data_IF_789876810754
#
_entry.id   IF_789876810754
#
_cell.length_a   1.000
_cell.length_b   1.000
_cell.length_c   1.000
_cell.angle_alpha   90.00
_cell.angle_beta   90.00
_cell.angle_gamma   90.00
#
_symmetry.space_group_name_H-M   'P 1'
#
loop_
_entity.id
_entity.type
_entity.pdbx_description
1 polymer ?
#
# COMPACT_ATOMS: atom_id res chain seq x y z
N UNK A 1 17.13 4.89 -16.37
CA UNK A 1 16.97 4.17 -15.95
C UNK A 1 15.50 4.61 -15.76
N UNK A 2 14.16 4.66 -15.76
CA UNK A 2 13.06 5.95 -15.38
C UNK A 2 13.22 4.92 -13.65
N UNK A 3 13.14 6.41 -12.75
CA UNK A 3 13.20 6.51 -11.33
C UNK A 3 12.27 5.27 -10.98
N UNK A 4 10.44 5.15 -11.45
CA UNK A 4 9.56 4.27 -11.15
C UNK A 4 10.28 3.07 -11.46
N UNK A 5 10.93 2.36 -12.36
CA UNK A 5 11.22 0.95 -12.32
C UNK A 5 11.64 0.59 -11.26
N UNK A 6 13.23 1.64 -10.80
CA UNK A 6 13.82 1.26 -8.85
C UNK A 6 12.78 1.84 -8.68
N UNK A 7 11.59 1.95 -8.21
CA UNK A 7 10.89 1.80 -7.06
C UNK A 7 9.98 0.36 -7.16
N UNK A 8 9.40 0.32 -8.48
CA UNK A 8 8.49 -0.93 -8.70
C UNK A 8 9.44 -2.41 -8.28
N UNK A 9 10.74 -2.30 -8.43
CA UNK A 9 11.85 -3.03 -8.42
C UNK A 9 11.60 -3.49 -6.41
N UNK A 10 11.15 -2.30 -6.01
CA UNK A 10 11.22 -2.80 -4.22
C UNK A 10 9.64 -3.78 -3.97
N UNK A 11 9.16 -3.94 -4.94
CA UNK A 11 8.03 -4.52 -4.74
C UNK A 11 8.79 -5.84 -4.75
N UNK A 12 9.37 -6.49 -5.25
CA UNK A 12 10.71 -7.49 -5.38
C UNK A 12 11.62 -7.64 -4.45
N UNK A 13 11.31 -7.02 -3.19
CA UNK A 13 13.00 -7.23 -2.52
C UNK A 13 14.16 -6.46 -3.43
N UNK A 14 14.33 -5.82 -4.16
CA UNK A 14 15.32 -5.72 -4.97
C UNK A 14 15.23 -3.69 -4.59
N UNK A 15 16.59 -3.65 -4.48
CA UNK A 15 17.46 -2.36 -4.18
C UNK A 15 16.89 -1.61 -3.46
N UNK A 16 17.39 -0.85 -2.78
CA UNK A 16 17.34 0.15 -1.22
C UNK A 16 16.83 1.55 -1.11
N UNK A 17 15.39 1.58 -0.68
CA UNK A 17 14.66 2.75 -0.59
C UNK A 17 15.71 4.11 -0.35
N UNK A 18 16.44 3.52 0.52
CA UNK A 18 17.50 5.07 1.10
C UNK A 18 18.08 5.74 -0.35
N UNK A 19 18.39 4.81 -1.43
CA UNK A 19 19.47 5.04 -2.24
C UNK A 19 18.63 5.93 -3.51
N UNK A 20 16.99 5.83 -3.68
CA UNK A 20 16.25 6.48 -4.24
C UNK A 20 16.15 7.90 -4.07
N UNK A 21 16.54 9.05 -4.80
CA UNK A 21 15.98 10.76 -4.04
C UNK A 21 15.18 10.73 -5.28
N UNK A 22 13.51 11.17 -4.81
CA UNK A 22 12.28 11.36 -5.72
C UNK A 22 12.50 12.51 -5.38
N UNK A 23 12.28 13.40 -6.53
CA UNK A 23 11.73 14.79 -6.37
C UNK A 23 10.33 15.27 -5.90
N UNK A 24 10.02 16.30 -5.31
CA UNK A 24 8.55 16.55 -4.32
C UNK A 24 7.56 16.47 -5.60
N UNK A 25 7.97 16.98 -6.85
CA UNK A 25 7.25 16.57 -7.55
C UNK A 25 6.42 15.19 -8.24
N UNK A 26 7.74 14.05 -8.25
CA UNK A 26 7.40 12.71 -8.12
C UNK A 26 6.66 12.21 -6.99
N UNK A 27 7.05 12.72 -5.90
CA UNK A 27 5.90 11.91 -4.86
C UNK A 27 4.74 12.95 -4.69
N UNK A 28 4.12 13.89 -5.18
CA UNK A 28 3.05 14.22 -4.87
C UNK A 28 1.97 13.44 -6.54
N UNK A 29 2.94 13.10 -7.41
CA UNK A 29 2.24 12.49 -8.15
C UNK A 29 1.65 10.74 -8.26
N UNK A 30 2.66 10.44 -7.61
CA UNK A 30 2.47 9.39 -7.26
C UNK A 30 1.10 9.20 -5.88
N UNK A 31 0.98 10.28 -4.95
CA UNK A 31 -0.18 10.40 -4.64
C UNK A 31 -1.34 10.52 -5.44
N UNK A 32 -1.43 11.97 -5.90
CA UNK A 32 -2.52 12.15 -6.82
C UNK A 32 -3.24 10.94 -7.61
N UNK A 33 -1.73 10.22 -7.90
CA UNK A 33 -2.34 8.71 -8.97
C UNK A 33 -3.22 8.22 -7.64
N UNK A 34 -2.56 7.39 -6.61
CA UNK A 34 -2.72 6.89 -5.86
C UNK A 34 -4.84 7.33 -5.37
N UNK A 35 -4.64 8.56 -5.20
CA UNK A 35 -6.03 9.02 -4.32
C UNK A 35 -6.99 9.08 -5.43
N UNK A 36 -6.55 9.32 -7.10
CA UNK A 36 -7.69 9.67 -7.92
C UNK A 36 -7.73 7.92 -8.20
N UNK A 37 -6.97 6.96 -8.21
CA UNK A 37 -7.42 5.32 -8.85
C UNK A 37 -8.24 5.03 -7.66
N UNK A 38 -7.90 5.49 -5.75
CA UNK A 38 -8.39 4.51 -4.90
C UNK A 38 -9.74 5.36 -5.20
N UNK A 39 -10.25 6.90 -5.04
CA UNK A 39 -11.36 7.04 -5.78
C UNK A 39 -12.13 6.39 -6.16
N UNK A 40 -11.62 6.48 -7.53
CA UNK A 40 -12.75 5.98 -8.39
C UNK A 40 -12.91 4.43 -8.33
N UNK A 41 -11.49 3.51 -8.01
CA UNK A 41 -12.36 2.20 -7.52
C UNK A 41 -13.28 1.99 -6.58
N UNK A 42 -12.88 2.40 -5.41
CA UNK A 42 -13.91 2.59 -4.15
C UNK A 42 -15.33 3.29 -4.56
N UNK A 43 -14.98 4.09 -5.03
CA UNK A 43 -16.77 4.85 -5.98
C UNK A 43 -17.32 3.54 -6.80
N UNK A 44 -16.55 2.65 -7.12
CA UNK A 44 -17.02 1.51 -7.86
C UNK A 44 -17.97 0.52 -7.27
N UNK A 45 -17.30 0.32 -6.05
CA UNK A 45 -17.71 -0.58 -5.16
C UNK A 45 -18.64 -0.45 -4.25
N UNK A 46 -18.68 0.57 -3.56
CA UNK A 46 -19.29 1.07 -2.83
C UNK A 46 -19.96 2.86 -2.98
N UNK A 47 -20.84 3.06 -1.81
CA UNK A 47 -21.17 4.98 -2.60
C UNK A 47 -20.09 5.62 -2.74
N UNK A 48 -20.00 6.30 -3.55
CA UNK A 48 -19.05 7.39 -3.53
C UNK A 48 -18.50 8.05 -2.83
N UNK A 49 -19.46 8.75 -1.74
CA UNK A 49 -19.30 9.51 -0.26
C UNK A 49 -17.97 8.57 0.13
N UNK A 50 -18.60 7.18 0.76
CA UNK A 50 -17.98 6.36 1.92
C UNK A 50 -16.48 5.73 0.94
N UNK A 51 -16.43 5.53 -0.31
CA UNK A 51 -15.34 5.21 -1.02
C UNK A 51 -14.21 6.31 -1.11
N UNK A 52 -14.71 7.41 -1.02
CA UNK A 52 -14.13 8.53 -1.27
C UNK A 52 -13.49 8.65 0.54
N UNK A 53 -14.37 8.75 1.53
CA UNK A 53 -13.84 8.90 2.68
C UNK A 53 -12.29 7.69 3.35
N UNK A 54 -12.83 6.60 3.06
CA UNK A 54 -12.59 5.64 2.83
C UNK A 54 -10.58 5.76 2.56
N UNK A 55 -10.25 5.83 1.62
CA UNK A 55 -9.41 6.51 0.70
C UNK A 55 -9.09 7.66 1.29
N UNK A 56 -9.29 8.53 1.46
CA UNK A 56 -8.68 9.66 2.14
C UNK A 56 -8.27 9.95 3.70
N UNK A 57 -9.26 8.97 4.41
CA UNK A 57 -8.67 8.17 5.59
C UNK A 57 -7.50 7.50 5.86
N UNK A 58 -7.72 6.31 5.30
CA UNK A 58 -6.25 5.34 4.32
C UNK A 58 -4.93 6.16 4.40
N UNK A 59 -5.00 7.41 3.36
CA UNK A 59 -4.44 8.37 2.78
C UNK A 59 -3.43 9.22 4.41
N UNK A 60 -4.76 9.19 4.86
CA UNK A 60 -3.86 10.57 6.50
C UNK A 60 -3.36 9.68 7.30
N UNK A 61 -3.97 8.63 7.29
CA UNK A 61 -3.49 7.64 8.27
C UNK A 61 -1.86 6.84 8.16
N UNK A 62 -1.96 6.72 6.56
CA UNK A 62 -0.25 6.36 5.98
C UNK A 62 0.53 7.84 6.15
N UNK A 63 0.22 8.37 5.86
CA UNK A 63 1.08 10.19 5.78
C UNK A 63 1.08 9.98 7.71
N UNK A 64 0.80 10.12 8.31
CA UNK A 64 1.05 10.26 9.93
C UNK A 64 1.56 8.83 10.37
N UNK A 65 1.40 7.74 9.78
CA UNK A 65 2.28 6.62 10.60
C UNK A 65 3.74 6.36 10.17
N UNK A 66 3.59 7.03 8.94
CA UNK A 66 5.36 7.37 8.29
C UNK A 66 5.94 7.89 9.07
N UNK A 67 5.31 9.56 9.30
CA UNK A 67 5.64 10.36 9.59
C UNK A 67 5.94 10.34 11.21
N UNK A 68 5.48 9.07 12.14
CA UNK A 68 5.58 8.94 13.94
C UNK A 68 6.82 8.13 13.63
N UNK A 69 6.85 7.26 12.64
CA UNK A 69 8.36 6.06 12.57
C UNK A 69 9.43 7.02 12.50
N UNK A 70 9.59 8.00 11.11
CA UNK A 70 10.77 8.89 10.62
C UNK A 70 11.01 9.64 12.21
N UNK A 71 9.95 10.41 13.26
CA UNK A 71 10.18 10.52 14.27
C UNK A 71 10.70 10.13 15.16
N UNK A 72 10.22 8.98 15.55
CA UNK A 72 10.71 8.00 16.33
C UNK A 72 12.43 7.73 16.47
N UNK A 73 12.71 7.44 14.69
CA UNK A 73 13.75 6.84 14.77
C UNK A 73 15.00 8.21 14.02
N UNK A 74 14.54 9.13 14.49
CA UNK A 74 15.01 10.36 13.97
C UNK A 74 15.74 10.58 12.80
N UNK A 75 15.19 10.19 11.72
CA UNK A 75 15.78 9.62 9.93
C UNK A 75 14.62 10.92 9.09
N UNK A 76 13.99 11.96 9.73
CA UNK A 76 13.11 12.82 8.96
C UNK A 76 13.92 12.97 7.42
N UNK A 77 14.60 13.20 6.90
CA UNK A 77 15.95 13.59 5.59
C UNK A 77 15.13 11.96 4.86
N UNK A 78 14.74 11.05 5.36
CA UNK A 78 14.15 10.01 4.18
C UNK A 78 12.84 9.79 4.27
N UNK A 79 11.89 10.90 4.22
CA UNK A 79 10.66 11.29 4.22
C UNK A 79 10.26 10.74 3.02
N UNK A 80 10.54 11.94 1.95
CA UNK A 80 9.90 11.71 0.84
C UNK A 80 10.22 10.16 -0.15
N UNK A 81 11.41 9.96 0.59
CA UNK A 81 12.16 8.08 -0.18
C UNK A 81 11.23 6.82 0.37
N UNK A 82 10.81 6.88 1.60
CA UNK A 82 10.02 6.02 2.39
C UNK A 82 8.63 6.33 2.20
N UNK A 83 8.74 7.70 1.91
CA UNK A 83 6.80 7.83 1.57
C UNK A 83 6.55 7.31 -0.14
N UNK A 84 7.14 8.17 -0.84
CA UNK A 84 7.38 7.12 -2.35
C UNK A 84 7.38 6.38 -2.54
N UNK A 85 8.28 5.31 -1.56
CA UNK A 85 8.32 3.91 -2.12
C UNK A 85 7.02 2.97 -1.71
N UNK A 86 7.03 3.53 -0.45
CA UNK A 86 5.55 2.55 0.28
C UNK A 86 4.06 2.86 -0.85
N UNK A 87 4.14 4.22 -1.15
CA UNK A 87 2.90 4.42 -1.92
C UNK A 87 3.45 3.78 -3.18
N UNK A 88 4.45 3.88 -4.08
CA UNK A 88 4.71 2.87 -5.43
C UNK A 88 4.29 1.81 -5.20
N UNK A 89 4.61 0.91 -4.15
CA UNK A 89 4.16 -0.07 -3.72
C UNK A 89 2.92 -0.58 -3.29
N UNK A 90 2.21 0.31 -3.05
CA UNK A 90 1.51 0.24 -2.75
C UNK A 90 0.17 0.07 -4.33
N UNK A 91 0.36 1.12 -5.02
CA UNK A 91 -0.41 1.39 -6.08
C UNK A 91 -0.48 0.07 -6.85
N UNK A 92 0.93 -0.77 -7.02
CA UNK A 92 1.65 -1.48 -7.71
C UNK A 92 0.40 -3.13 -6.80
N UNK A 93 0.38 -3.16 -5.32
CA UNK A 93 -0.46 -4.03 -4.74
C UNK A 93 -2.26 -4.00 -5.23
N UNK A 94 -2.79 -3.20 -5.15
CA UNK A 94 -3.82 -1.99 -5.47
C UNK A 94 -4.12 -2.45 -7.04
N UNK A 95 -3.25 -2.17 -8.21
CA UNK A 95 -3.54 -2.94 -9.62
C UNK A 95 -3.96 -4.05 -9.36
N UNK A 96 -2.97 -5.23 -8.56
CA UNK A 96 -2.95 -6.72 -8.75
C UNK A 96 -4.14 -6.98 -7.65
N UNK A 97 -5.25 -6.15 -6.55
CA UNK A 97 -6.11 -6.72 -6.37
C UNK A 97 -7.60 -6.34 -7.20
N UNK A 98 -7.56 -5.27 -7.73
CA UNK A 98 -8.32 -5.03 -9.13
C UNK A 98 -8.27 -5.87 -9.86
N UNK A 99 -7.09 -6.54 -9.97
CA UNK A 99 -7.38 -7.63 -11.35
C UNK A 99 -7.52 -8.77 -10.98
N UNK A 100 -7.85 -9.16 -9.15
CA UNK A 100 -8.21 -9.98 -8.33
C UNK A 100 -10.06 -10.07 -8.05
N UNK A 101 -10.34 -9.01 -8.05
CA UNK A 101 -11.93 -8.69 -8.26
C UNK A 101 -12.05 -9.09 -9.88
N UNK A 102 -11.40 -8.36 -10.74
CA UNK A 102 -11.95 -8.39 -12.48
C UNK A 102 -12.18 -10.02 -12.14
N UNK A 103 -11.20 -11.01 -12.11
CA UNK A 103 -11.09 -12.44 -12.29
C UNK A 103 -12.22 -13.08 -11.01
N UNK A 104 -12.38 -12.65 -10.48
CA UNK A 104 -13.64 -13.24 -9.57
C UNK A 104 -14.92 -13.15 -10.18
N UNK A 105 -15.04 -11.84 -10.83
CA UNK A 105 -16.62 -10.77 -11.64
C UNK A 105 -16.58 -12.34 -12.92
N UNK A 106 -15.42 -12.30 -13.54
CA UNK A 106 -15.37 -13.05 -14.54
C UNK A 106 -15.62 -14.58 -14.36
N UNK A 107 -15.03 -15.26 -12.94
CA UNK A 107 -15.35 -16.47 -12.62
C UNK A 107 -16.72 -17.21 -12.20
N UNK A 108 -17.02 -15.98 -11.52
CA UNK A 108 -18.61 -16.04 -11.30
C UNK A 108 -19.39 -16.30 -11.99
N UNK A 109 -19.16 -15.16 -13.39
CA UNK A 109 -20.05 -15.32 -14.83
C UNK A 109 -19.79 -17.05 -15.63
N UNK A 110 -18.79 -17.64 -15.27
CA UNK A 110 -18.53 -18.96 -15.69
C UNK A 110 -18.92 -19.60 -14.61
N UNK A 111 -19.72 -19.85 -13.62
CA UNK A 111 -20.21 -20.34 -13.01
C UNK A 111 -19.42 -21.15 -12.05
N UNK A 112 -18.07 -20.77 -11.98
CA UNK A 112 -17.33 -22.10 -11.03
C UNK A 112 -17.45 -21.48 -9.60
N UNK A 113 -17.77 -23.45 -9.34
CA UNK A 113 -17.85 -23.56 -7.65
C UNK A 113 -16.90 -23.13 -6.90
N UNK A 114 -15.31 -22.91 -7.09
CA UNK A 114 -14.64 -22.49 -6.19
C UNK A 114 -13.93 -20.93 -6.20
N UNK A 115 -14.96 -20.34 -7.10
CA UNK A 115 -14.42 -18.93 -6.98
C UNK A 115 -14.51 -17.70 -6.09
N UNK A 116 -15.61 -17.78 -4.70
CA UNK A 116 -15.11 -17.55 -3.78
C UNK A 116 -13.27 -17.50 -2.99
N UNK A 117 -13.33 -18.47 -2.77
CA UNK A 117 -12.59 -19.26 -1.88
C UNK A 117 -11.36 -19.13 -2.63
N UNK A 118 -10.97 -18.88 -3.85
CA UNK A 118 -9.44 -18.47 -5.02
C UNK A 118 -9.64 -17.26 -4.89
N UNK A 119 -10.84 -16.22 -4.52
CA UNK A 119 -10.28 -15.04 -4.71
C UNK A 119 -9.82 -14.44 -3.59
N UNK A 120 -10.33 -14.91 -1.90
CA UNK A 120 -9.80 -14.73 -1.09
C UNK A 120 -8.56 -15.03 -0.53
N UNK A 121 -8.22 -16.51 -1.11
CA UNK A 121 -6.80 -16.93 -1.40
C UNK A 121 -5.72 -16.36 -2.16
N UNK A 122 -5.77 -15.44 -2.87
CA UNK A 122 -5.21 -14.56 -3.52
C UNK A 122 -5.46 -13.40 -2.77
N UNK A 123 -6.35 -12.58 -2.51
CA UNK A 123 -6.47 -11.43 -1.28
C UNK A 123 -5.32 -11.54 -0.33
N UNK A 124 -5.70 -12.65 0.29
CA UNK A 124 -4.99 -12.92 1.61
C UNK A 124 -3.03 -13.08 1.48
N UNK A 125 -2.96 -13.69 -0.19
CA UNK A 125 -1.27 -13.74 -1.02
C UNK A 125 -0.87 -11.90 -0.99
N UNK A 126 -1.88 -11.58 -0.96
CA UNK A 126 -1.88 -10.06 -1.68
C UNK A 126 -1.38 -9.38 -0.45
N UNK A 127 -1.97 -9.56 0.90
CA UNK A 127 -1.64 -8.80 2.22
C UNK A 127 -0.42 -9.19 2.81
N UNK A 128 -0.27 -10.84 2.23
CA UNK A 128 0.72 -10.88 2.88
C UNK A 128 2.18 -10.67 2.28
N UNK A 129 1.91 -10.06 1.17
CA UNK A 129 3.19 -10.19 0.13
C UNK A 129 3.36 -8.25 0.38
N UNK A 130 2.21 -7.95 0.41
CA UNK A 130 2.29 -6.07 1.09
C UNK A 130 3.00 -5.88 2.42
N UNK A 131 3.12 -6.40 3.28
CA UNK A 131 3.38 -6.39 4.71
C UNK A 131 5.01 -6.81 4.86
N UNK A 132 4.93 -8.19 3.93
CA UNK A 132 6.54 -8.14 3.71
C UNK A 132 7.50 -6.95 2.75
N UNK A 133 6.59 -6.53 1.77
CA UNK A 133 7.45 -5.59 0.98
C UNK A 133 7.34 -4.15 1.99
N UNK A 134 6.64 -3.17 3.00
CA UNK A 134 6.74 -2.98 3.83
C UNK A 134 7.72 -3.21 4.75
N UNK A 135 7.55 -4.37 5.47
CA UNK A 135 8.80 -4.46 5.99
C UNK A 135 9.93 -4.53 6.09
N UNK A 136 10.53 -4.87 4.52
CA UNK A 136 11.78 -4.81 4.02
C UNK A 136 12.13 -3.17 3.79
N UNK A 137 11.20 -2.54 3.14
CA UNK A 137 11.22 -0.84 3.47
C UNK A 137 11.40 -0.46 4.61
N UNK A 138 10.92 -0.82 5.71
CA UNK A 138 11.33 -0.35 6.57
C UNK A 138 12.49 -0.70 7.32
N UNK A 139 12.51 -1.93 7.23
CA UNK A 139 14.33 -2.23 7.27
C UNK A 139 15.48 -1.69 6.57
N UNK A 140 15.20 -1.12 5.68
CA UNK A 140 16.71 -0.68 4.99
C UNK A 140 16.54 1.04 5.06
N UNK A 141 15.25 1.22 4.94
CA UNK A 141 15.09 3.09 5.81
C UNK A 141 15.81 3.34 7.21
N UNK A 142 15.45 1.94 8.14
CA UNK A 142 15.87 2.35 9.61
C UNK A 142 16.90 1.40 9.97
N UNK A 143 17.75 0.16 9.48
CA UNK A 143 18.72 -0.20 9.50
C UNK A 143 18.68 -1.74 10.54
N UNK A 144 17.09 -1.41 10.70
CA UNK A 144 16.74 -2.10 12.41
C UNK A 144 16.64 -3.74 11.62
N UNK A 145 16.13 -4.18 12.40
CA UNK A 145 16.14 -6.14 12.98
C UNK A 145 15.11 -6.64 12.28
N UNK A 146 15.27 -7.62 11.22
CA UNK A 146 14.09 -7.95 10.59
C UNK A 146 12.60 -8.35 11.71
N UNK A 147 12.79 -8.70 12.88
CA UNK A 147 11.71 -8.58 13.74
C UNK A 147 11.36 -7.69 14.11
N UNK A 148 11.79 -6.24 14.29
CA UNK A 148 10.83 -5.17 14.33
C UNK A 148 10.64 -4.40 13.42
N UNK A 149 11.02 -4.73 11.96
CA UNK A 149 10.61 -4.20 10.82
C UNK A 149 8.99 -4.89 10.59
N UNK A 150 9.42 -6.30 10.51
CA UNK A 150 7.91 -6.94 10.70
C UNK A 150 6.84 -6.37 11.37
N UNK A 151 7.17 -6.00 12.97
CA UNK A 151 5.98 -5.50 13.55
C UNK A 151 5.60 -3.95 13.95
N UNK A 152 6.59 -3.28 12.52
CA UNK A 152 6.57 -2.07 12.39
C UNK A 152 5.56 -2.38 11.00
N UNK A 153 5.44 -3.19 10.16
CA UNK A 153 5.02 -3.26 8.69
C UNK A 153 3.60 -3.64 9.28
N UNK A 154 3.63 -4.64 10.52
CA UNK A 154 1.99 -5.11 10.91
C UNK A 154 1.01 -3.50 11.53
N UNK A 155 1.90 -3.13 12.38
CA UNK A 155 0.96 -2.04 13.51
C UNK A 155 1.30 -0.66 11.91
N UNK A 156 1.79 -1.10 10.75
CA UNK A 156 1.31 0.04 9.86
C UNK A 156 0.22 -0.11 9.07
N UNK A 157 0.00 -1.81 8.65
CA UNK A 157 -1.12 -1.96 8.52
C UNK A 157 -2.50 -1.73 8.48
N UNK A 158 -2.64 -2.07 9.93
CA UNK A 158 -3.49 -2.20 10.98
C UNK A 158 -3.61 -1.01 11.06
N UNK A 159 -2.62 0.47 11.13
CA UNK A 159 -3.14 1.56 11.38
C UNK A 159 -4.05 2.05 9.85
N UNK A 160 -3.06 2.18 8.73
CA UNK A 160 -4.07 2.24 7.77
C UNK A 160 -5.15 1.64 7.02
N UNK A 161 -5.38 0.17 6.93
CA UNK A 161 -6.69 -0.35 6.42
C UNK A 161 -7.64 -0.73 7.53
N UNK A 162 -6.75 -1.28 8.80
CA UNK A 162 -7.79 -1.73 10.06
C UNK A 162 -8.63 -0.56 10.45
N UNK A 163 -7.79 0.74 10.86
CA UNK A 163 -8.84 1.57 11.42
C UNK A 163 -9.71 2.08 10.54
N UNK A 164 -9.69 2.75 9.33
CA UNK A 164 -10.19 2.75 8.20
C UNK A 164 -11.68 1.85 8.75
N UNK A 165 -11.87 0.82 8.03
CA UNK A 165 -12.59 -0.05 8.12
C UNK A 165 -13.56 -0.24 9.21
N UNK A 166 -12.99 -0.18 10.19
CA UNK A 166 -13.60 -0.20 11.70
C UNK A 166 -14.44 1.71 11.77
N UNK A 167 -14.32 2.41 10.85
CA UNK A 167 -15.00 3.81 11.14
C UNK A 167 -16.11 3.54 9.95
N UNK A 168 -15.91 2.66 8.94
CA UNK A 168 -16.87 2.24 7.53
C UNK A 168 -18.28 1.31 8.18
N UNK A 169 -17.53 0.92 9.32
CA UNK A 169 -18.42 -0.40 10.09
C UNK A 169 -19.52 0.01 11.62
N UNK A 170 -19.55 1.63 11.49
CA UNK A 170 -20.09 1.96 12.46
C UNK A 170 -21.38 2.99 11.61
#
# INVERSE_FOLDING_TARGET
MNLLIKYLSLCWFRNNPAELFPSKSFMWKAVAFYLISGIIVESLISDPADGTLEVLLRTIMAFSSIATYLLIFKKWQYFNQLYTAIFICENFIMTLAIATEALYFVMVMNHQEYSEEISIGIGALLVGWYIAIVSYILRQAFATKMSVSVILAFSYFILTYGIPMLFMDI
#
